data_IF_456338261280
#
_entry.id   IF_456338261280
#
_cell.length_a   1.000
_cell.length_b   1.000
_cell.length_c   1.000
_cell.angle_alpha   90.00
_cell.angle_beta   90.00
_cell.angle_gamma   90.00
#
_symmetry.space_group_name_H-M   'P 1'
#
loop_
_entity.id
_entity.type
_entity.pdbx_description
1 polymer ?
#
# COMPACT_ATOMS: atom_id res chain seq x y z
N UNK A 1 -9.46 16.15 -23.77
CA UNK A 1 -9.96 14.60 -23.91
C UNK A 1 -9.50 13.68 -23.16
N UNK A 2 -10.34 13.24 -22.53
CA UNK A 2 -10.12 11.64 -21.67
C UNK A 2 -10.15 10.62 -22.57
N UNK A 3 -9.41 9.62 -22.97
CA UNK A 3 -9.56 8.40 -23.81
C UNK A 3 -10.47 7.85 -23.42
N UNK A 4 -11.61 7.64 -23.88
CA UNK A 4 -12.79 6.30 -23.16
C UNK A 4 -12.40 5.10 -23.64
N UNK A 5 -10.88 5.05 -23.91
CA UNK A 5 -10.24 3.86 -24.09
C UNK A 5 -10.48 2.86 -23.17
N UNK A 6 -10.79 1.74 -23.18
CA UNK A 6 -10.87 0.66 -21.82
C UNK A 6 -9.40 0.33 -20.85
N UNK A 7 -9.38 0.47 -20.09
CA UNK A 7 -7.77 0.00 -18.85
C UNK A 7 -7.42 -1.27 -19.60
N UNK A 8 -6.10 -1.15 -19.90
CA UNK A 8 -5.57 -2.59 -20.39
C UNK A 8 -5.44 -3.39 -19.18
N UNK A 9 -5.36 -4.36 -19.98
CA UNK A 9 -6.05 -6.02 -18.34
C UNK A 9 -4.39 -5.39 -17.29
N UNK A 10 -3.60 -5.76 -17.90
CA UNK A 10 -2.16 -5.20 -17.11
C UNK A 10 -2.47 -4.07 -15.98
N UNK A 11 -2.42 -3.02 -16.25
CA UNK A 11 -3.18 -1.97 -15.54
C UNK A 11 -4.41 -2.62 -14.78
N UNK A 12 -5.68 -2.76 -14.65
CA UNK A 12 -6.08 -3.78 -14.35
C UNK A 12 -5.71 -4.76 -12.95
N UNK A 13 -5.35 -5.83 -13.48
CA UNK A 13 -4.53 -6.55 -12.97
C UNK A 13 -3.84 -5.85 -11.47
N UNK A 14 -2.81 -4.99 -12.23
CA UNK A 14 -2.11 -4.41 -11.01
C UNK A 14 -2.48 -3.60 -10.14
N UNK A 15 -3.78 -2.79 -10.34
CA UNK A 15 -4.36 -1.78 -9.32
C UNK A 15 -5.28 -3.18 -8.62
N UNK A 16 -5.72 -4.01 -8.74
CA UNK A 16 -6.53 -5.10 -8.37
C UNK A 16 -5.48 -5.88 -7.33
N UNK A 17 -3.81 -5.94 -7.57
CA UNK A 17 -3.39 -6.64 -7.13
C UNK A 17 -2.73 -5.76 -6.16
N UNK A 18 -2.49 -4.46 -6.03
CA UNK A 18 -2.20 -3.48 -5.17
C UNK A 18 -3.05 -3.20 -3.98
N UNK A 19 -4.82 -3.50 -4.34
CA UNK A 19 -5.32 -3.21 -3.21
C UNK A 19 -6.16 -4.18 -2.58
N UNK A 20 -5.81 -5.33 -3.34
CA UNK A 20 -6.26 -6.87 -2.60
C UNK A 20 -5.04 -6.75 -1.44
N UNK A 21 -4.01 -6.95 -1.88
CA UNK A 21 -2.21 -6.67 -0.57
C UNK A 21 -2.66 -5.91 0.55
N UNK A 22 -3.00 -4.18 -0.18
CA UNK A 22 -3.16 -3.64 0.98
C UNK A 22 -4.54 -4.12 2.24
N UNK A 23 -5.60 -4.21 1.48
CA UNK A 23 -6.45 -4.62 2.38
C UNK A 23 -6.18 -5.75 3.30
N UNK A 24 -5.59 -6.86 3.07
CA UNK A 24 -5.17 -8.11 3.58
C UNK A 24 -4.21 -7.68 4.58
N UNK A 25 -2.83 -7.00 4.16
CA UNK A 25 -2.19 -6.80 4.82
C UNK A 25 -2.49 -5.68 6.18
N UNK A 26 -3.53 -4.55 5.85
CA UNK A 26 -4.39 -3.91 6.72
C UNK A 26 -4.86 -4.71 7.58
N UNK A 27 -5.92 -5.49 7.17
CA UNK A 27 -6.53 -6.44 7.80
C UNK A 27 -5.78 -7.07 9.39
N UNK A 28 -4.94 -7.67 8.36
CA UNK A 28 -3.28 -8.72 9.33
C UNK A 28 -3.29 -7.84 10.34
N UNK A 29 -2.65 -6.85 10.34
CA UNK A 29 -2.55 -5.96 11.15
C UNK A 29 -3.18 -4.96 11.98
N UNK A 30 -4.75 -5.21 11.53
CA UNK A 30 -5.52 -4.72 12.88
C UNK A 30 -5.80 -5.85 13.39
N UNK A 31 -6.48 -7.24 12.57
CA UNK A 31 -6.93 -8.43 13.97
C UNK A 31 -5.10 -8.95 14.90
N UNK A 32 -4.63 -8.84 14.36
CA UNK A 32 -3.48 -9.86 14.70
C UNK A 32 -2.20 -9.52 14.55
N UNK A 33 -1.75 -7.86 15.23
CA UNK A 33 -0.90 -6.85 14.45
C UNK A 33 0.41 -7.98 15.12
N UNK A 34 0.94 -8.80 15.97
CA UNK A 34 2.07 -9.59 16.71
C UNK A 34 2.25 -10.32 15.66
N UNK A 35 1.34 -11.25 15.26
CA UNK A 35 1.33 -12.53 14.44
C UNK A 35 1.74 -11.81 12.86
N UNK A 36 1.10 -10.88 12.74
CA UNK A 36 1.65 -10.05 11.21
C UNK A 36 2.73 -9.59 11.33
N UNK A 37 3.46 -8.70 12.43
CA UNK A 37 4.41 -8.61 12.37
C UNK A 37 5.77 -9.84 12.51
N UNK A 38 5.30 -10.48 13.12
CA UNK A 38 5.76 -11.61 13.99
C UNK A 38 6.69 -12.42 12.65
N UNK A 39 5.70 -12.47 11.58
CA UNK A 39 6.16 -13.20 9.97
C UNK A 39 7.38 -12.79 9.54
N UNK A 40 7.18 -11.29 9.59
CA UNK A 40 8.27 -10.40 9.25
C UNK A 40 9.67 -10.06 10.40
N UNK A 41 9.94 -11.18 11.53
CA UNK A 41 11.19 -10.54 12.59
C UNK A 41 10.70 -9.67 12.99
N UNK A 42 9.89 -9.09 12.96
CA UNK A 42 9.36 -7.95 13.85
C UNK A 42 8.52 -7.68 15.13
N UNK A 43 9.21 -7.74 15.97
CA UNK A 43 8.88 -8.25 17.45
C UNK A 43 8.00 -6.96 18.24
N UNK A 44 6.89 -6.84 17.61
CA UNK A 44 6.17 -6.03 18.47
C UNK A 44 5.06 -6.22 20.49
N UNK A 45 5.75 -5.61 20.92
CA UNK A 45 5.35 -5.66 22.12
C UNK A 45 3.91 -5.20 22.73
N UNK A 46 3.48 -6.16 23.70
CA UNK A 46 1.78 -6.06 24.01
C UNK A 46 0.96 -4.52 24.12
N UNK A 47 2.21 -3.86 24.54
CA UNK A 47 1.54 -2.29 24.80
C UNK A 47 1.64 -1.47 23.29
N UNK A 48 2.47 -1.90 22.45
CA UNK A 48 2.72 -1.49 21.13
C UNK A 48 1.84 -1.79 20.15
N UNK A 49 0.72 -2.80 20.34
CA UNK A 49 0.04 -3.05 19.54
C UNK A 49 -1.13 -1.95 18.61
N UNK A 50 -1.38 -1.84 19.67
CA UNK A 50 -2.05 -0.36 19.46
C UNK A 50 -1.91 0.35 18.67
N UNK A 51 -0.46 0.50 18.59
CA UNK A 51 -0.23 1.46 17.50
C UNK A 51 0.25 0.93 16.24
N UNK A 52 0.03 -0.62 16.09
CA UNK A 52 0.17 -0.93 14.99
C UNK A 52 -1.03 -1.02 14.46
N UNK A 53 -2.08 -1.29 15.23
CA UNK A 53 -3.76 -1.61 14.64
C UNK A 53 -4.29 0.47 13.89
N UNK A 54 -3.75 1.55 14.91
CA UNK A 54 -4.15 2.71 14.44
C UNK A 54 -3.87 2.74 12.95
N UNK A 55 -2.21 2.25 12.63
CA UNK A 55 -1.54 2.90 11.27
C UNK A 55 -2.02 1.46 10.18
N UNK A 56 -2.33 0.35 10.75
CA UNK A 56 -3.13 -0.94 9.60
C UNK A 56 -4.59 -0.14 9.12
N UNK A 57 -5.35 0.59 9.81
CA UNK A 57 -6.38 1.38 8.93
C UNK A 57 -6.37 2.26 7.76
N UNK A 58 -5.22 2.90 7.62
CA UNK A 58 -4.59 2.72 6.38
C UNK A 58 -4.24 2.62 5.41
N UNK A 59 -3.96 1.46 5.51
CA UNK A 59 -3.69 0.09 4.48
C UNK A 59 -5.03 -0.24 3.94
N UNK A 60 -6.09 -0.58 4.77
CA UNK A 60 -7.12 -1.03 4.31
C UNK A 60 -8.24 0.59 3.56
N UNK A 61 -7.67 1.30 4.30
CA UNK A 61 -8.54 2.74 3.62
C UNK A 61 -8.02 2.70 2.08
N UNK A 62 -6.97 2.89 1.57
CA UNK A 62 -6.03 2.82 0.80
C UNK A 62 -6.60 2.04 -0.39
N UNK A 63 -6.39 0.37 -0.23
CA UNK A 63 -6.86 -0.72 -0.74
C UNK A 63 -8.31 -0.57 -1.62
N UNK A 64 -8.93 0.14 -0.20
CA UNK A 64 -10.56 0.25 -0.33
C UNK A 64 -10.87 1.33 -1.37
N UNK A 65 -10.27 2.14 -1.43
CA UNK A 65 -10.38 3.11 -3.04
C UNK A 65 -10.08 2.61 -4.06
N UNK A 66 -8.59 1.97 -3.75
CA UNK A 66 -8.09 0.98 -5.27
C UNK A 66 -9.36 0.16 -6.17
N UNK A 67 -9.67 -0.68 -5.02
CA UNK A 67 -10.50 -1.84 -5.22
C UNK A 67 -12.17 -1.09 -5.82
N UNK A 68 -12.70 0.12 -5.30
CA UNK A 68 -13.56 0.96 -5.57
C UNK A 68 -13.51 2.28 -7.31
N UNK A 69 -12.44 2.30 -7.32
CA UNK A 69 -12.29 3.42 -8.25
C UNK A 69 -12.16 3.00 -9.64
N UNK A 70 -12.11 1.84 -9.69
CA UNK A 70 -12.62 1.32 -11.38
C UNK A 70 -14.06 1.64 -11.79
N UNK A 71 -14.92 2.25 -12.14
CA UNK A 71 -15.86 2.54 -12.88
C UNK A 71 -15.80 2.67 -14.03
N UNK A 72 -16.61 1.48 -15.19
CA UNK A 72 -16.77 1.26 -16.51
C UNK A 72 -17.93 2.47 -16.92
N UNK A 73 -18.73 3.25 -15.95
CA UNK A 73 -19.76 4.01 -16.49
C UNK A 73 -19.71 5.54 -16.20
N UNK A 74 -18.49 5.79 -15.89
CA UNK A 74 -17.93 7.25 -15.96
C UNK A 74 -17.24 7.77 -17.16
N UNK A 75 -17.31 8.82 -17.87
CA UNK A 75 -16.45 9.15 -18.60
C UNK A 75 -15.03 9.12 -18.88
N UNK A 76 -14.35 8.71 -18.20
CA UNK A 76 -12.85 8.60 -17.60
C UNK A 76 -12.56 6.80 -17.43
N UNK A 77 -13.27 6.41 -16.88
CA UNK A 77 -13.02 4.62 -16.46
C UNK A 77 -12.99 4.70 -14.94
N UNK A 78 -13.05 5.90 -14.26
CA UNK A 78 -12.33 5.60 -13.33
C UNK A 78 -10.91 5.88 -12.89
N UNK A 79 -10.17 6.52 -14.40
CA UNK A 79 -8.77 6.73 -14.27
C UNK A 79 -8.65 7.64 -13.28
N UNK A 80 -9.32 8.69 -12.92
CA UNK A 80 -9.03 9.99 -12.03
C UNK A 80 -9.07 9.46 -10.33
N UNK A 81 -10.31 8.54 -10.24
CA UNK A 81 -9.65 8.15 -8.92
C UNK A 81 -9.51 7.10 -8.46
N UNK A 82 -8.49 6.22 -9.72
CA UNK A 82 -7.32 5.17 -9.59
C UNK A 82 -5.80 6.31 -9.31
N UNK A 83 -5.99 7.27 -10.16
CA UNK A 83 -4.66 8.14 -9.83
C UNK A 83 -4.69 8.64 -8.70
N UNK A 84 -6.10 9.41 -8.08
CA UNK A 84 -5.68 9.81 -6.51
C UNK A 84 -5.01 8.30 -5.54
N UNK A 85 -6.18 7.51 -5.51
CA UNK A 85 -5.97 6.36 -4.63
C UNK A 85 -4.08 6.01 -4.67
N UNK A 86 -3.67 5.93 -5.97
CA UNK A 86 -2.29 5.52 -6.11
C UNK A 86 -1.69 6.63 -5.60
N UNK A 87 -1.92 7.95 -5.67
CA UNK A 87 -1.09 8.51 -5.06
C UNK A 87 -1.18 8.62 -3.41
N UNK A 88 -2.09 8.75 -3.04
CA UNK A 88 -2.25 8.57 -1.47
C UNK A 88 -1.45 7.04 -0.69
N UNK A 89 -1.39 6.17 -1.31
CA UNK A 89 -0.96 5.02 -1.54
C UNK A 89 1.17 5.47 -1.40
N UNK A 90 1.21 5.92 -2.42
CA UNK A 90 2.97 6.49 -2.80
C UNK A 90 3.21 7.12 -1.60
N UNK A 91 2.39 8.16 -1.08
CA UNK A 91 2.83 9.23 0.06
C UNK A 91 2.92 8.26 1.22
N UNK A 92 2.03 7.62 1.13
CA UNK A 92 2.06 6.34 2.47
C UNK A 92 2.90 5.72 2.91
N UNK A 93 3.58 5.00 1.66
CA UNK A 93 4.66 4.10 1.60
C UNK A 93 5.95 4.96 1.65
N UNK A 94 6.16 6.18 1.27
CA UNK A 94 7.27 6.92 1.40
C UNK A 94 7.69 7.52 2.43
N UNK A 95 6.47 7.83 3.90
CA UNK A 95 5.97 8.07 4.83
C UNK A 95 6.96 6.85 5.98
N UNK A 96 6.38 5.65 5.30
CA UNK A 96 6.64 4.33 5.87
C UNK A 96 8.37 4.30 5.74
N UNK A 97 8.61 4.11 4.64
CA UNK A 97 10.22 4.21 4.57
C UNK A 97 10.80 5.17 4.77
N UNK A 98 10.63 6.28 4.72
CA UNK A 98 11.25 7.60 6.00
C UNK A 98 11.31 7.10 7.24
N UNK A 99 10.20 6.68 7.91
CA UNK A 99 10.28 5.95 9.12
C UNK A 99 11.14 4.94 9.96
N UNK A 100 11.24 3.98 8.93
CA UNK A 100 12.32 3.06 8.39
C UNK A 100 13.47 3.02 8.52
N UNK A 101 13.85 3.74 7.50
CA UNK A 101 15.31 4.28 7.61
C UNK A 101 15.96 4.98 9.05
N UNK A 102 15.00 5.85 9.69
CA UNK A 102 14.93 6.58 11.07
C UNK A 102 15.12 5.60 11.86
N UNK A 103 14.04 4.20 12.53
CA UNK A 103 14.51 3.53 13.64
C UNK A 103 15.87 2.49 13.10
N UNK A 104 16.05 2.37 11.57
CA UNK A 104 17.05 1.46 11.25
C UNK A 104 18.59 2.25 11.26
N UNK A 105 18.38 3.73 11.54
CA UNK A 105 19.52 4.30 11.71
C UNK A 105 19.68 4.47 13.67
N UNK A 106 18.64 4.07 13.83
CA UNK A 106 18.22 3.97 15.95
C UNK A 106 19.26 2.70 15.96
N UNK A 107 19.25 1.66 15.56
CA UNK A 107 18.92 0.73 15.77
C UNK A 107 17.96 -0.24 16.11
N UNK A 108 16.49 0.36 16.18
CA UNK A 108 15.17 -0.25 16.13
C UNK A 108 14.98 -1.37 15.92
N UNK A 109 15.45 -1.25 13.94
CA UNK A 109 14.91 -2.49 13.74
C UNK A 109 16.01 -2.95 12.58
N UNK A 110 15.87 -4.52 12.46
CA UNK A 110 16.85 -5.45 11.89
C UNK A 110 17.25 -4.90 10.65
N UNK A 111 18.24 -5.46 9.92
CA UNK A 111 18.48 -5.52 8.67
C UNK A 111 17.25 -6.54 7.83
N UNK A 112 17.12 -7.80 8.38
CA UNK A 112 16.08 -8.70 7.86
C UNK A 112 14.45 -7.85 7.78
N UNK A 113 14.42 -7.37 8.90
CA UNK A 113 13.16 -6.57 8.88
C UNK A 113 13.20 -5.25 7.77
N UNK A 114 13.84 -4.67 7.71
CA UNK A 114 14.37 -3.48 6.95
C UNK A 114 14.10 -3.62 5.61
N UNK A 115 15.18 -5.32 5.31
CA UNK A 115 14.84 -4.97 4.03
C UNK A 115 13.42 -5.91 3.93
N UNK A 116 12.91 -6.63 4.03
CA UNK A 116 11.23 -7.19 3.81
C UNK A 116 10.17 -6.00 3.10
N UNK A 117 10.37 -5.28 4.76
CA UNK A 117 8.85 -4.25 5.02
C UNK A 117 9.38 -2.99 3.82
N UNK A 118 10.80 -2.46 3.73
CA UNK A 118 10.77 -1.95 2.39
C UNK A 118 11.24 -1.97 1.44
N UNK A 119 11.51 -3.27 0.63
CA UNK A 119 11.28 -4.20 -0.33
C UNK A 119 9.78 -4.27 -0.81
N UNK A 120 8.92 -4.36 0.34
CA UNK A 120 7.51 -4.10 0.04
C UNK A 120 7.02 -2.79 -0.66
N UNK A 121 7.50 -1.93 0.26
CA UNK A 121 7.13 -0.49 -0.01
C UNK A 121 7.84 0.20 -1.24
N UNK A 122 8.90 -0.22 -1.04
CA UNK A 122 9.39 0.27 -2.99
C UNK A 122 8.35 -0.56 -4.21
N UNK A 123 8.55 -2.16 -3.65
CA UNK A 123 7.49 -2.58 -4.73
C UNK A 123 6.46 -1.76 -5.17
N UNK A 124 5.94 -1.75 -4.16
CA UNK A 124 3.99 -1.05 -3.92
C UNK A 124 4.61 0.56 -4.57
N UNK A 125 5.64 1.09 -4.37
CA UNK A 125 5.59 2.25 -4.94
C UNK A 125 5.76 2.08 -6.65
N UNK A 126 6.67 1.45 -6.79
CA UNK A 126 7.25 1.08 -8.05
C UNK A 126 6.06 0.58 -9.50
N UNK A 127 5.18 0.00 -8.52
CA UNK A 127 4.13 -0.52 -9.21
C UNK A 127 3.25 0.28 -9.62
N UNK A 128 2.69 1.26 -8.42
CA UNK A 128 2.10 2.30 -8.64
C UNK A 128 2.06 3.52 -9.59
N UNK A 129 3.50 3.71 -9.47
CA UNK A 129 4.18 4.89 -10.26
C UNK A 129 4.26 4.24 -11.72
N UNK A 130 4.32 3.23 -12.10
CA UNK A 130 4.13 2.46 -13.43
C UNK A 130 2.78 2.60 -13.84
N UNK A 131 1.78 1.95 -13.00
CA UNK A 131 0.49 2.50 -13.33
C UNK A 131 0.11 3.84 -13.53
N UNK A 132 0.24 4.97 -12.90
CA UNK A 132 0.53 5.95 -12.93
C UNK A 132 0.76 6.53 -14.14
N UNK A 133 1.90 6.00 -14.68
CA UNK A 133 2.34 6.50 -15.42
C UNK A 133 1.94 5.77 -16.87
N UNK A 134 1.38 5.03 -17.15
CA UNK A 134 0.16 4.32 -17.99
C UNK A 134 -1.09 5.03 -18.27
N UNK A 135 -1.60 5.63 -17.07
CA UNK A 135 -2.65 6.22 -16.92
C UNK A 135 -2.89 7.68 -17.88
N UNK A 136 -1.61 8.45 -17.76
CA UNK A 136 -1.12 9.59 -18.39
C UNK A 136 -1.81 9.69 -20.05
#
# INVERSE_FOLDING_TARGET
>A
MSSSAPLPSTVSLAVKTLSIIRIFTGAACLLAPRWACGMHSYHVPPEHSFLVRMMAVREGVVGGLLITAGDPETEDKGRREIRRALWAGIVNDSVDIANLLFGFSRGEVSQTTGGIIGGAAIGAITLASWVLKTLQ
#
